data_IF_049858592752
#
_entry.id   IF_049858592752
#
_cell.length_a   1.000
_cell.length_b   1.000
_cell.length_c   1.000
_cell.angle_alpha   90.00
_cell.angle_beta   90.00
_cell.angle_gamma   90.00
#
_symmetry.space_group_name_H-M   'P 1'
#
loop_
_entity.id
_entity.type
_entity.pdbx_description
1 polymer ?
#
# COMPACT_ATOMS: atom_id res chain seq x y z
N UNK A 1 19.58 13.40 2.85
CA UNK A 1 18.69 13.01 1.71
C UNK A 1 18.24 11.82 2.09
N UNK A 2 16.87 11.70 2.58
CA UNK A 2 16.05 10.35 2.78
C UNK A 2 16.63 9.53 0.95
N UNK A 3 16.67 8.02 0.94
CA UNK A 3 17.03 7.51 -0.18
C UNK A 3 16.12 7.45 -1.03
N UNK A 4 16.28 7.14 -2.38
CA UNK A 4 14.84 7.04 -3.06
C UNK A 4 14.09 6.24 -3.14
N UNK A 5 14.60 4.88 -2.35
CA UNK A 5 13.95 4.09 -1.37
C UNK A 5 12.87 4.21 -0.32
N UNK A 6 13.55 5.03 0.46
CA UNK A 6 13.02 5.10 2.00
C UNK A 6 11.42 5.74 1.64
N UNK A 7 12.12 6.89 0.42
CA UNK A 7 10.50 8.01 -0.16
C UNK A 7 9.86 7.36 -0.60
N UNK A 8 9.98 6.17 -1.86
CA UNK A 8 8.86 5.10 -2.01
C UNK A 8 8.11 4.66 -0.91
N UNK A 9 8.91 4.35 -0.09
CA UNK A 9 8.13 3.22 0.85
C UNK A 9 7.18 3.71 1.96
N UNK A 10 8.34 5.07 2.37
CA UNK A 10 7.36 6.52 3.26
C UNK A 10 5.72 6.24 2.15
N UNK A 11 6.21 6.97 1.05
CA UNK A 11 4.74 7.11 0.41
C UNK A 11 3.47 6.53 0.76
N UNK A 12 3.90 4.79 0.30
CA UNK A 12 3.21 4.31 0.08
C UNK A 12 2.54 4.06 1.56
N UNK A 13 3.42 3.96 2.50
CA UNK A 13 2.77 3.88 3.88
C UNK A 13 2.26 4.97 4.27
N UNK A 14 2.28 6.24 4.21
CA UNK A 14 1.69 7.36 4.29
C UNK A 14 -0.35 7.40 3.51
N UNK A 15 0.34 7.23 2.38
CA UNK A 15 -0.90 7.16 1.79
C UNK A 15 -1.89 5.95 1.51
N UNK A 16 -1.31 5.07 1.57
CA UNK A 16 -2.51 3.19 1.44
C UNK A 16 -1.86 2.74 3.23
N UNK A 17 -1.26 2.25 3.34
CA UNK A 17 -1.19 1.54 4.95
C UNK A 17 -1.61 1.80 6.02
N UNK A 18 -1.01 3.61 6.68
CA UNK A 18 -1.66 3.92 7.51
C UNK A 18 -2.90 4.40 7.89
N UNK A 19 -3.45 4.91 6.75
CA UNK A 19 -5.09 4.94 7.13
C UNK A 19 -5.95 3.56 6.90
N UNK A 20 -5.67 2.49 6.80
CA UNK A 20 -5.73 1.63 7.03
C UNK A 20 -5.80 0.91 8.63
N UNK A 21 -4.72 0.96 8.67
CA UNK A 21 -3.51 0.97 10.61
C UNK A 21 -4.63 1.44 10.88
N UNK A 22 -4.92 3.09 10.97
CA UNK A 22 -5.30 3.73 11.98
C UNK A 22 -7.15 4.12 12.35
N UNK A 23 -7.11 3.31 11.30
CA UNK A 23 -9.25 3.09 10.80
C UNK A 23 -9.50 2.41 12.08
N UNK A 24 -10.51 3.25 12.77
CA UNK A 24 -11.34 2.30 14.29
C UNK A 24 -12.40 1.27 14.03
N UNK A 25 -12.60 0.80 15.15
CA UNK A 25 -13.39 -0.30 14.77
C UNK A 25 -14.84 0.11 15.60
N UNK A 26 -14.63 1.12 16.01
CA UNK A 26 -16.38 1.90 16.81
C UNK A 26 -16.93 2.20 15.99
N UNK A 27 -18.28 1.90 16.26
CA UNK A 27 -19.28 2.02 15.19
C UNK A 27 -19.43 1.12 14.03
N UNK A 28 -18.85 0.11 13.82
CA UNK A 28 -18.85 -0.53 12.70
C UNK A 28 -20.05 -1.62 13.39
N UNK A 29 -20.18 -2.35 12.42
CA UNK A 29 -20.95 -3.80 12.96
C UNK A 29 -20.08 -4.58 12.66
N UNK A 30 -20.39 -6.09 13.53
CA UNK A 30 -19.73 -6.59 13.88
C UNK A 30 -18.71 -7.72 12.72
N UNK A 31 -19.46 -7.57 11.35
CA UNK A 31 -19.00 -7.97 10.52
C UNK A 31 -18.18 -7.44 9.62
N UNK A 32 -18.04 -5.82 9.53
CA UNK A 32 -16.97 -5.02 9.65
C UNK A 32 -15.82 -5.04 10.47
N UNK A 33 -16.05 -4.91 11.48
CA UNK A 33 -14.67 -5.35 12.72
C UNK A 33 -14.37 -6.24 12.34
N UNK A 34 -14.99 -7.83 11.83
CA UNK A 34 -14.20 -8.76 11.50
C UNK A 34 -13.03 -8.10 10.09
N UNK A 35 -13.91 -7.99 9.13
CA UNK A 35 -13.26 -7.29 7.93
C UNK A 35 -12.16 -6.47 8.08
N UNK A 36 -12.18 -5.74 9.26
CA UNK A 36 -11.26 -4.56 9.73
C UNK A 36 -10.10 -5.09 10.21
N UNK A 37 -10.04 -5.96 11.04
CA UNK A 37 -8.71 -6.69 11.33
C UNK A 37 -8.46 -7.83 10.37
N UNK A 38 -8.81 -8.14 9.81
CA UNK A 38 -8.50 -9.23 8.71
C UNK A 38 -7.84 -8.24 7.82
N UNK A 39 -7.96 -6.94 7.33
CA UNK A 39 -7.28 -5.64 6.06
C UNK A 39 -6.35 -5.34 7.01
N UNK A 40 -6.10 -5.29 8.45
CA UNK A 40 -5.22 -4.39 9.02
C UNK A 40 -3.76 -5.39 9.26
N UNK A 41 -4.33 -6.37 9.41
CA UNK A 41 -3.44 -7.45 9.75
C UNK A 41 -2.44 -8.11 8.60
N UNK A 42 -3.34 -8.24 7.28
CA UNK A 42 -2.70 -8.12 5.77
C UNK A 42 -1.58 -6.99 5.47
N UNK A 43 -2.29 -5.22 6.27
CA UNK A 43 -1.29 -3.94 5.62
C UNK A 43 0.03 -4.20 6.66
N UNK A 44 -0.13 -5.10 7.89
CA UNK A 44 0.92 -4.90 8.50
C UNK A 44 2.27 -6.01 7.74
N UNK A 45 1.77 -7.06 7.00
CA UNK A 45 2.52 -7.69 6.14
C UNK A 45 3.27 -7.27 5.28
N UNK A 46 2.38 -6.34 4.43
CA UNK A 46 2.67 -5.47 3.86
C UNK A 46 3.28 -4.48 4.06
N UNK A 47 3.37 -3.41 5.07
CA UNK A 47 4.54 -2.43 5.42
C UNK A 47 5.95 -3.24 5.92
N UNK A 48 5.47 -4.41 6.74
CA UNK A 48 7.15 -5.24 6.54
C UNK A 48 7.71 -5.20 5.42
N UNK A 49 7.35 -6.30 4.05
CA UNK A 49 7.29 -6.16 2.88
C UNK A 49 7.84 -5.48 2.10
N UNK A 50 7.26 -3.81 2.28
CA UNK A 50 8.08 -2.74 1.98
C UNK A 50 9.17 -2.74 2.10
N UNK A 51 9.52 -2.42 3.65
CA UNK A 51 10.75 -2.32 4.38
C UNK A 51 11.56 -3.10 3.73
N UNK A 52 11.64 -4.16 3.54
CA UNK A 52 12.37 -5.35 3.69
C UNK A 52 13.20 -5.26 2.04
N UNK A 53 12.56 -4.23 0.82
CA UNK A 53 13.06 -4.18 -0.66
C UNK A 53 14.21 -3.43 -0.17
N UNK A 54 15.61 -3.92 -0.90
CA UNK A 54 16.92 -3.31 -0.95
C UNK A 54 16.74 -2.48 -1.73
N UNK A 55 16.03 -2.06 -3.09
CA UNK A 55 16.80 -1.00 -3.15
C UNK A 55 15.14 -0.03 -3.78
N UNK A 56 14.98 0.81 -4.48
CA UNK A 56 14.10 1.99 -5.00
C UNK A 56 13.29 1.02 -6.30
N UNK A 57 14.40 0.33 -7.02
CA UNK A 57 13.83 -0.18 -7.97
C UNK A 57 12.89 -1.50 -7.94
N UNK A 58 13.73 -1.94 -6.99
CA UNK A 58 13.01 -2.96 -6.42
C UNK A 58 11.48 -2.75 -5.92
N UNK A 59 11.78 -1.88 -4.99
CA UNK A 59 9.85 -1.16 -4.65
C UNK A 59 8.67 -0.64 -5.68
N UNK A 60 9.57 -0.10 -6.93
CA UNK A 60 8.79 0.36 -8.10
C UNK A 60 7.85 -1.01 -8.81
N UNK A 61 9.20 -2.20 -8.91
CA UNK A 61 8.40 -3.04 -9.58
C UNK A 61 7.59 -4.52 -8.66
N UNK A 62 7.74 -3.90 -7.28
CA UNK A 62 7.01 -4.87 -6.58
C UNK A 62 5.19 -3.97 -6.48
N UNK A 63 5.80 -2.66 -6.83
CA UNK A 63 3.95 -1.81 -6.33
C UNK A 63 3.47 -2.36 -7.69
N UNK A 64 3.99 -2.11 -8.97
CA UNK A 64 3.25 -2.54 -10.63
C UNK A 64 2.71 -3.60 -10.24
N UNK A 65 3.36 -4.84 -9.33
CA UNK A 65 2.63 -6.15 -9.03
C UNK A 65 1.54 -6.26 -8.74
N UNK A 66 1.82 -5.59 -7.23
CA UNK A 66 0.42 -5.22 -6.63
C UNK A 66 -0.48 -4.99 -6.82
N UNK A 67 -0.45 -3.75 -7.98
CA UNK A 67 -1.54 -3.39 -8.91
C UNK A 67 -2.46 -4.58 -9.23
N UNK A 68 -1.82 -5.35 -9.79
CA UNK A 68 -2.60 -6.30 -10.92
C UNK A 68 -3.04 -7.65 -9.70
N UNK A 69 -2.22 -7.46 -8.67
CA UNK A 69 -2.05 -8.83 -7.73
C UNK A 69 -3.59 -10.01 -7.48
N UNK A 70 -3.85 -10.69 -8.00
CA UNK A 70 -4.55 -11.85 -7.99
C UNK A 70 -4.98 -12.19 -6.48
N UNK A 71 -4.41 -12.56 -5.25
CA UNK A 71 -4.54 -12.39 -3.95
C UNK A 71 -4.87 -11.37 -3.58
N UNK A 72 -4.96 -10.21 -4.02
CA UNK A 72 -4.50 -8.72 -3.59
C UNK A 72 -6.55 -8.09 -3.48
N UNK A 73 -6.62 -8.80 -4.86
CA UNK A 73 -8.45 -8.48 -5.09
C UNK A 73 -9.16 -8.88 -3.58
N UNK A 74 -8.95 -10.11 -3.07
CA UNK A 74 -9.74 -9.99 -1.74
C UNK A 74 -10.02 -8.34 -1.06
N UNK A 75 -8.52 -8.37 -0.66
CA UNK A 75 -8.15 -7.32 0.77
C UNK A 75 -8.66 -6.03 -0.22
N UNK A 76 -8.58 -5.65 -1.26
CA UNK A 76 -8.96 -4.52 -2.20
C UNK A 76 -10.08 -4.09 -1.87
N UNK A 77 -11.10 -5.39 -2.45
CA UNK A 77 -12.47 -5.70 -2.08
C UNK A 77 -12.97 -5.00 -0.72
N UNK A 78 -12.49 -6.11 0.44
CA UNK A 78 -12.78 -5.39 1.78
C UNK A 78 -12.06 -4.41 1.77
N UNK A 79 -11.21 -3.70 1.20
CA UNK A 79 -10.87 -1.45 1.73
C UNK A 79 -11.91 -1.28 1.31
N UNK A 80 -11.81 -1.31 -0.30
CA UNK A 80 -13.25 -0.82 -0.73
C UNK A 80 -14.66 -0.74 -0.13
N UNK A 81 -14.87 -1.81 0.60
CA UNK A 81 -16.44 -1.38 1.60
C UNK A 81 -16.30 -1.13 2.42
N UNK A 82 -14.93 -0.98 3.44
CA UNK A 82 -14.84 -0.17 4.66
C UNK A 82 -14.37 1.23 4.04
N UNK A 83 -14.53 1.76 2.53
CA UNK A 83 -14.12 2.94 2.64
C UNK A 83 -12.58 3.57 2.80
N UNK A 84 -12.09 2.42 2.83
CA UNK A 84 -10.23 2.40 3.21
C UNK A 84 -9.20 2.62 1.48
N UNK A 85 -8.41 3.32 1.51
CA UNK A 85 -7.75 3.52 -0.04
C UNK A 85 -6.96 1.93 -0.17
N UNK A 86 -6.79 1.75 -1.35
CA UNK A 86 -5.98 0.80 -1.85
C UNK A 86 -4.79 0.97 -2.74
N UNK A 87 -3.52 0.62 -3.02
CA UNK A 87 -2.38 0.84 -3.64
C UNK A 87 -2.88 1.03 -5.13
N UNK A 88 -4.01 0.91 -5.55
CA UNK A 88 -4.52 1.41 -6.74
C UNK A 88 -4.86 2.53 -6.94
N UNK A 89 -5.28 3.04 -5.48
CA UNK A 89 -5.96 4.74 -5.64
C UNK A 89 -4.88 5.48 -5.55
N UNK A 90 -3.54 4.85 -5.19
CA UNK A 90 -2.31 5.81 -5.29
C UNK A 90 -0.96 5.81 -6.62
N UNK A 91 -1.63 4.94 -7.27
CA UNK A 91 -0.95 4.89 -8.91
C UNK A 91 0.16 5.72 -9.07
N UNK A 92 -1.01 6.85 -9.66
CA UNK A 92 -0.73 7.93 -10.44
C UNK A 92 0.42 8.88 -10.02
N UNK A 93 0.20 9.08 -8.48
CA UNK A 93 0.99 9.74 -7.56
C UNK A 93 2.05 8.85 -7.09
N UNK A 94 2.11 7.74 -7.02
CA UNK A 94 3.56 6.85 -6.15
C UNK A 94 4.61 6.75 -8.20
N UNK A 95 4.23 6.45 -9.30
CA UNK A 95 4.46 6.43 -10.60
C UNK A 95 5.05 7.94 -10.65
N UNK A 96 4.15 9.10 -10.47
CA UNK A 96 4.56 10.52 -10.44
C UNK A 96 6.00 10.76 -9.83
N UNK A 97 5.96 10.33 -8.28
CA UNK A 97 7.00 10.11 -7.04
C UNK A 97 8.76 9.65 -7.83
N UNK A 98 8.32 8.38 -8.37
CA UNK A 98 9.22 7.22 -8.72
C UNK A 98 9.86 7.93 -9.94
N UNK A 99 8.98 8.50 -10.90
CA UNK A 99 10.00 9.27 -12.06
C UNK A 99 10.58 10.55 -11.95
N UNK A 100 10.22 11.89 -10.55
CA UNK A 100 11.10 12.54 -10.26
C UNK A 100 12.28 12.26 -9.37
N UNK A 101 12.30 10.71 -9.05
CA UNK A 101 13.45 10.51 -8.05
C UNK A 101 14.07 9.62 -9.04
N UNK A 102 14.06 9.63 -9.91
CA UNK A 102 14.90 9.03 -11.40
C UNK A 102 14.72 7.84 -11.54
N UNK A 103 13.90 6.58 -11.06
CA UNK A 103 13.39 5.31 -10.49
C UNK A 103 12.54 4.44 -11.48
N UNK A 104 12.33 5.05 -12.33
CA UNK A 104 10.88 4.33 -13.35
C UNK A 104 11.80 3.27 -13.92
N UNK A 105 10.94 2.01 -13.49
CA UNK A 105 10.88 0.82 -14.36
C UNK A 105 10.89 0.63 -15.31
N UNK A 106 11.17 1.68 -16.40
CA UNK A 106 11.08 1.94 -17.95
C UNK A 106 12.26 2.16 -18.15
N UNK A 107 13.03 1.64 -17.79
CA UNK A 107 13.82 1.73 -19.46
C UNK A 107 14.61 -0.58 -19.39
#
# INVERSE_FOLDING_TARGET
MPDAREKLVDFVTRRAFDPVLKASAEGRSEAEKRKLDHVQKATRTEVERYRGYGSAKEVVVNFKRDLDSEPARKVHAELKALGLPTVNDIRDEFESLAKELGVDASR
#
